data_IF_043996426649
#
_entry.id   IF_043996426649
#
_cell.length_a   1.000
_cell.length_b   1.000
_cell.length_c   1.000
_cell.angle_alpha   90.00
_cell.angle_beta   90.00
_cell.angle_gamma   90.00
#
_symmetry.space_group_name_H-M   'P 1'
#
loop_
_entity.id
_entity.type
_entity.pdbx_description
1 polymer ?
#
# COMPACT_ATOMS: atom_id res chain seq x y z
N UNK A 1 -17.52 -0.23 3.03
CA UNK A 1 -16.77 -1.95 2.66
C UNK A 1 -16.57 -1.46 1.47
N UNK A 2 -15.12 -2.51 0.58
CA UNK A 2 -14.87 -2.35 -0.41
C UNK A 2 -16.50 -3.09 -1.11
N UNK A 3 -16.47 -4.21 -1.12
CA UNK A 3 -17.85 -5.01 -1.97
C UNK A 3 -18.46 -5.63 -0.10
N UNK A 4 -20.24 -5.42 -0.66
CA UNK A 4 -21.07 -6.19 -0.11
C UNK A 4 -21.73 -7.20 -1.09
N UNK A 5 -21.65 -8.22 -0.62
CA UNK A 5 -22.98 -9.32 -1.30
C UNK A 5 -23.98 -10.15 -0.86
N UNK A 6 -24.62 -10.63 -1.24
CA UNK A 6 -25.87 -11.28 -0.47
C UNK A 6 -25.63 -12.47 -0.92
N UNK A 7 -25.83 -14.07 -0.32
CA UNK A 7 -25.73 -15.15 -1.00
C UNK A 7 -27.20 -15.73 -0.67
N UNK A 8 -28.00 -16.05 -1.61
CA UNK A 8 -29.75 -16.26 -1.76
C UNK A 8 -29.61 -17.99 -2.38
N UNK A 9 -28.53 -18.47 -2.88
CA UNK A 9 -28.58 -19.78 -3.12
C UNK A 9 -27.32 -20.66 -2.48
N UNK A 10 -27.27 -22.06 -2.07
CA UNK A 10 -26.79 -22.80 -1.27
C UNK A 10 -26.01 -23.14 -2.21
N UNK A 11 -25.91 -23.25 -3.50
CA UNK A 11 -24.64 -23.42 -4.95
C UNK A 11 -23.92 -22.33 -4.95
N UNK A 12 -23.95 -20.91 -4.51
CA UNK A 12 -23.26 -19.91 -4.92
C UNK A 12 -22.73 -19.51 -3.63
N UNK A 13 -22.50 -20.73 -2.50
CA UNK A 13 -21.78 -20.25 -1.33
C UNK A 13 -20.26 -19.89 -1.63
N UNK A 14 -19.91 -20.83 -2.36
CA UNK A 14 -18.41 -21.27 -2.71
C UNK A 14 -18.10 -19.95 -3.59
N UNK A 15 -18.31 -19.90 -4.52
CA UNK A 15 -18.36 -18.56 -5.47
C UNK A 15 -18.06 -17.35 -4.53
N UNK A 16 -19.24 -16.92 -3.74
CA UNK A 16 -19.69 -16.08 -3.03
C UNK A 16 -18.11 -15.74 -2.21
N UNK A 17 -17.69 -16.71 -1.26
CA UNK A 17 -16.70 -16.21 -0.28
C UNK A 17 -15.54 -16.34 -0.99
N UNK A 18 -15.29 -17.25 -2.80
CA UNK A 18 -14.27 -16.54 -3.18
C UNK A 18 -14.17 -15.18 -3.70
N UNK A 19 -15.55 -14.46 -4.17
CA UNK A 19 -15.28 -13.31 -4.84
C UNK A 19 -15.18 -12.54 -3.50
N UNK A 20 -15.24 -12.93 -1.92
CA UNK A 20 -15.22 -12.00 -1.08
C UNK A 20 -13.61 -11.96 -0.36
N UNK A 21 -12.83 -12.82 -0.43
CA UNK A 21 -11.95 -13.26 -0.32
C UNK A 21 -10.88 -12.27 -1.13
N UNK A 22 -11.20 -12.38 -2.65
CA UNK A 22 -10.49 -11.78 -3.39
C UNK A 22 -10.63 -9.86 -3.33
N UNK A 23 -12.06 -9.83 -3.20
CA UNK A 23 -12.49 -8.32 -3.01
C UNK A 23 -11.58 -7.81 -1.68
N UNK A 24 -11.45 -8.91 -0.13
CA UNK A 24 -10.69 -8.58 0.70
C UNK A 24 -9.24 -7.78 0.73
N UNK A 25 -8.63 -8.54 -0.27
CA UNK A 25 -7.27 -9.00 -0.16
C UNK A 25 -6.42 -8.02 -1.65
N UNK A 26 -7.34 -8.29 -2.65
CA UNK A 26 -6.54 -7.56 -3.85
C UNK A 26 -6.88 -6.31 -3.85
N UNK A 27 -5.57 -5.39 -4.99
CA UNK A 27 -5.68 -4.07 -4.94
C UNK A 27 -5.62 -2.86 -3.43
N UNK A 28 -6.12 -2.15 -3.27
CA UNK A 28 -6.27 -1.49 -1.48
C UNK A 28 -6.91 -2.60 -0.51
N UNK A 29 -6.17 -3.44 0.10
CA UNK A 29 -6.79 -4.15 1.02
C UNK A 29 -8.09 -3.70 1.86
N UNK A 30 -8.83 -4.54 2.52
CA UNK A 30 -10.01 -3.82 3.00
C UNK A 30 -11.23 -4.97 3.35
N UNK A 31 -12.40 -4.06 4.16
CA UNK A 31 -13.07 -4.92 4.45
C UNK A 31 -14.60 -5.11 3.31
N UNK A 32 -14.91 -6.22 4.12
CA UNK A 32 -16.54 -6.90 2.50
C UNK A 32 -17.18 -7.62 3.45
N UNK A 33 -18.58 -7.16 3.08
CA UNK A 33 -19.46 -7.52 4.21
C UNK A 33 -20.30 -9.00 2.68
N UNK A 34 -20.51 -10.18 3.84
CA UNK A 34 -21.12 -10.73 3.12
C UNK A 34 -22.35 -11.60 3.70
N UNK A 35 -23.90 -11.09 2.95
CA UNK A 35 -24.97 -11.61 4.16
C UNK A 35 -25.49 -12.74 3.77
N UNK A 36 -25.52 -13.08 4.78
CA UNK A 36 -26.34 -15.02 4.79
C UNK A 36 -27.43 -14.93 5.21
N UNK A 37 -28.92 -14.96 4.57
CA UNK A 37 -30.10 -14.52 4.62
C UNK A 37 -30.17 -16.75 6.13
N UNK A 38 -31.17 -16.39 6.45
CA UNK A 38 -31.56 -17.80 7.86
C UNK A 38 -32.38 -18.31 6.96
N UNK A 39 -32.75 -18.14 5.78
CA UNK A 39 -33.62 -19.04 4.83
C UNK A 39 -32.24 -19.77 3.88
N UNK A 40 -30.90 -19.37 4.18
CA UNK A 40 -29.75 -19.92 3.22
C UNK A 40 -29.65 -21.46 3.91
N UNK A 41 -29.35 -21.24 5.11
CA UNK A 41 -28.98 -22.32 6.07
C UNK A 41 -29.88 -23.32 5.78
N UNK A 42 -31.19 -23.65 5.61
CA UNK A 42 -32.54 -24.80 5.67
C UNK A 42 -32.16 -25.26 4.05
N UNK A 43 -31.62 -24.53 3.37
CA UNK A 43 -31.66 -25.21 1.71
C UNK A 43 -30.71 -26.26 2.20
N UNK A 44 -31.29 -27.40 0.97
CA UNK A 44 -30.66 -28.68 0.60
C UNK A 44 -29.44 -28.77 -0.51
N UNK A 45 -28.79 -29.14 -0.54
CA UNK A 45 -28.32 -30.22 -2.20
C UNK A 45 -27.63 -31.38 -1.85
N UNK A 46 -27.19 -31.88 -2.89
CA UNK A 46 -26.53 -33.22 -3.24
C UNK A 46 -25.47 -32.96 -2.69
N UNK A 47 -25.08 -34.20 -1.52
CA UNK A 47 -23.61 -33.96 -1.32
C UNK A 47 -22.34 -33.48 -2.56
N UNK A 48 -22.58 -34.31 -3.30
CA UNK A 48 -20.95 -34.94 -4.33
C UNK A 48 -21.42 -33.24 -5.50
N UNK A 49 -22.50 -32.75 -5.51
CA UNK A 49 -22.82 -31.49 -6.43
C UNK A 49 -22.08 -30.32 -5.61
N UNK A 50 -22.60 -30.16 -3.91
CA UNK A 50 -21.92 -29.14 -3.18
C UNK A 50 -20.36 -29.09 -2.75
N UNK A 51 -19.93 -30.39 -2.76
CA UNK A 51 -18.52 -30.61 -2.62
C UNK A 51 -17.83 -30.12 -4.37
N UNK A 52 -18.21 -30.17 -5.64
CA UNK A 52 -17.97 -29.57 -6.60
C UNK A 52 -18.46 -28.40 -6.41
N UNK A 53 -19.49 -27.39 -5.92
CA UNK A 53 -19.32 -26.02 -5.93
C UNK A 53 -18.45 -25.07 -4.80
N UNK A 54 -17.73 -25.96 -4.74
CA UNK A 54 -16.66 -24.99 -3.72
C UNK A 54 -15.27 -24.63 -4.72
N UNK A 55 -15.02 -23.15 -4.11
CA UNK A 55 -14.16 -22.79 -4.43
C UNK A 55 -13.25 -22.81 -3.91
N UNK A 56 -11.27 -23.34 -4.37
CA UNK A 56 -10.23 -22.87 -3.42
C UNK A 56 -10.00 -21.84 -4.97
N UNK A 57 -9.62 -20.85 -3.61
CA UNK A 57 -8.82 -19.22 -4.33
C UNK A 57 -7.36 -19.36 -4.58
N UNK A 58 -6.96 -19.22 -5.95
CA UNK A 58 -5.60 -19.25 -6.58
C UNK A 58 -5.13 -17.99 -6.09
N UNK A 59 -4.19 -17.53 -5.96
CA UNK A 59 -3.49 -16.39 -6.45
C UNK A 59 -4.52 -14.72 -5.88
N UNK A 60 -4.82 -14.90 -4.57
CA UNK A 60 -6.17 -14.56 -4.42
C UNK A 60 -5.83 -12.51 -4.71
N UNK A 61 -4.56 -12.24 -4.41
CA UNK A 61 -4.09 -10.76 -4.25
C UNK A 61 -2.27 -11.05 -5.41
N UNK A 62 -2.44 -10.83 -6.45
CA UNK A 62 -1.73 -11.51 -7.64
C UNK A 62 -0.65 -9.50 -7.30
N UNK A 63 0.74 -10.36 -7.59
CA UNK A 63 1.44 -9.34 -7.87
C UNK A 63 0.83 -8.30 -9.06
N UNK A 64 1.28 -6.57 -8.84
CA UNK A 64 0.76 -5.78 -9.83
C UNK A 64 2.37 -5.20 -10.09
N UNK A 65 2.90 -5.47 -11.30
CA UNK A 65 3.90 -4.07 -11.35
C UNK A 65 3.98 -3.27 -11.77
N UNK A 66 5.07 -2.15 -10.95
CA UNK A 66 4.54 -1.18 -11.85
C UNK A 66 5.50 -0.79 -13.85
N UNK A 67 5.02 -0.08 -14.13
CA UNK A 67 5.50 -0.02 -15.53
C UNK A 67 7.01 1.17 -15.38
N UNK A 68 7.91 0.30 -16.83
CA UNK A 68 9.20 1.05 -16.59
C UNK A 68 9.43 2.18 -17.06
N UNK A 69 8.24 3.18 -17.45
CA UNK A 69 8.69 3.85 -17.75
C UNK A 69 8.79 4.64 -15.91
N UNK A 70 7.63 4.71 -15.18
CA UNK A 70 7.01 5.24 -14.00
C UNK A 70 8.63 4.51 -13.12
N UNK A 71 9.03 3.57 -12.88
CA UNK A 71 10.41 3.39 -12.47
C UNK A 71 11.48 4.50 -12.66
N UNK A 72 11.69 4.39 -14.02
CA UNK A 72 12.48 5.46 -14.86
C UNK A 72 12.54 6.78 -14.50
N UNK A 73 11.29 7.08 -14.30
CA UNK A 73 11.21 8.72 -13.50
C UNK A 73 11.40 8.72 -12.56
N UNK A 74 10.85 8.14 -11.34
CA UNK A 74 10.64 7.64 -10.03
C UNK A 74 12.38 8.12 -9.45
N UNK A 75 13.55 7.18 -10.38
CA UNK A 75 15.01 7.16 -10.22
C UNK A 75 14.90 8.36 -10.55
N UNK A 76 14.90 9.29 -11.89
CA UNK A 76 15.16 10.63 -12.47
C UNK A 76 15.54 11.74 -11.53
N UNK A 77 13.84 11.80 -10.73
CA UNK A 77 13.81 12.45 -10.05
C UNK A 77 14.87 12.00 -8.26
N UNK A 78 14.74 10.92 -7.96
CA UNK A 78 15.67 10.52 -7.21
C UNK A 78 16.98 11.20 -6.79
N UNK A 79 17.79 10.93 -8.26
CA UNK A 79 19.38 11.42 -8.73
C UNK A 79 19.14 12.95 -8.43
N UNK A 80 18.21 13.75 -8.75
CA UNK A 80 18.73 15.05 -8.65
C UNK A 80 18.34 15.28 -6.81
N UNK A 81 18.52 14.53 -6.47
CA UNK A 81 17.60 15.36 -5.17
C UNK A 81 18.78 15.35 -3.79
N UNK A 82 18.74 16.90 -3.56
CA UNK A 82 19.89 16.60 -2.12
C UNK A 82 19.50 16.68 -0.84
N UNK A 83 18.30 16.57 -0.51
CA UNK A 83 17.93 16.31 0.89
C UNK A 83 17.07 15.00 0.54
N UNK A 84 17.44 14.02 0.00
CA UNK A 84 15.74 12.84 -0.18
C UNK A 84 15.60 12.46 1.71
N UNK A 85 14.45 11.88 1.51
CA UNK A 85 13.60 11.17 2.61
C UNK A 85 12.58 10.20 2.07
N UNK A 86 13.05 8.80 2.81
CA UNK A 86 12.12 8.19 2.62
C UNK A 86 10.85 8.46 3.65
N UNK A 87 9.52 7.79 3.60
CA UNK A 87 8.67 7.58 4.41
C UNK A 87 7.68 6.14 4.30
N UNK A 88 8.03 5.44 5.26
CA UNK A 88 7.53 4.54 5.26
C UNK A 88 6.04 4.00 6.10
N UNK A 89 5.04 3.85 5.26
CA UNK A 89 3.72 3.35 5.97
C UNK A 89 3.52 2.57 6.05
N UNK A 90 2.51 1.87 7.15
CA UNK A 90 1.59 0.89 7.62
C UNK A 90 1.27 0.04 6.37
N UNK A 91 1.19 0.72 4.86
CA UNK A 91 1.13 -0.45 3.72
C UNK A 91 2.33 -0.62 3.10
N UNK A 92 3.40 -0.23 3.35
CA UNK A 92 5.01 -1.19 3.11
C UNK A 92 5.01 -2.19 4.55
N UNK A 93 4.90 -2.12 5.72
CA UNK A 93 4.74 -3.04 6.45
C UNK A 93 3.38 -4.36 6.30
N UNK A 94 2.59 -3.83 5.74
CA UNK A 94 1.41 -4.75 5.52
C UNK A 94 2.12 -5.60 4.46
N UNK A 95 2.59 -5.18 3.80
CA UNK A 95 3.41 -5.55 2.18
C UNK A 95 4.10 -6.92 2.47
N UNK A 96 4.64 -7.13 3.34
CA UNK A 96 5.84 -8.12 3.89
C UNK A 96 7.17 -8.32 3.11
N UNK A 97 7.42 -7.12 2.69
CA UNK A 97 8.15 -6.80 1.59
C UNK A 97 10.06 -6.46 2.38
N UNK A 98 9.79 -6.97 3.81
CA UNK A 98 10.99 -6.15 4.33
C UNK A 98 12.17 -6.08 3.90
N UNK A 99 12.64 -6.86 3.55
CA UNK A 99 14.24 -6.90 3.13
C UNK A 99 14.56 -6.71 1.96
N UNK A 100 13.49 -6.49 0.95
CA UNK A 100 13.63 -5.70 -0.18
C UNK A 100 13.34 -3.94 -0.06
N UNK A 101 12.20 -3.68 0.92
CA UNK A 101 12.37 -2.07 1.32
C UNK A 101 13.46 -1.83 2.41
N UNK A 102 14.23 -2.52 2.85
CA UNK A 102 15.61 -2.46 4.05
C UNK A 102 16.50 -2.32 2.87
N UNK A 103 16.62 -3.35 1.67
CA UNK A 103 17.39 -2.95 0.65
C UNK A 103 17.87 -1.63 0.17
N UNK A 104 16.38 -1.29 -0.42
CA UNK A 104 15.94 0.59 -1.18
C UNK A 104 16.32 1.28 0.21
N UNK A 105 16.48 1.16 1.57
CA UNK A 105 16.91 1.99 2.16
C UNK A 105 18.70 2.19 2.10
N UNK A 106 19.34 1.06 2.25
CA UNK A 106 20.01 0.81 2.88
C UNK A 106 21.37 1.02 2.02
N UNK A 107 20.95 0.83 0.57
CA UNK A 107 21.91 1.07 -1.21
C UNK A 107 21.78 2.04 -1.26
N UNK A 108 20.38 2.56 -1.08
CA UNK A 108 20.44 4.52 -1.46
C UNK A 108 21.15 4.88 -0.63
N UNK A 109 21.10 4.94 0.96
CA UNK A 109 21.87 5.55 2.01
C UNK A 109 20.88 6.94 2.63
N UNK A 110 19.49 6.56 1.87
CA UNK A 110 18.51 7.93 2.20
C UNK A 110 17.72 7.72 3.75
N UNK A 111 18.02 9.01 4.18
CA UNK A 111 17.17 8.54 5.29
C UNK A 111 15.57 8.07 5.41
N UNK A 112 15.14 7.16 6.76
CA UNK A 112 14.06 6.71 6.31
C UNK A 112 12.93 7.15 7.38
N UNK A 113 11.72 7.90 7.78
CA UNK A 113 10.70 7.90 8.61
C UNK A 113 9.69 6.99 8.37
N UNK A 114 9.51 6.48 10.06
CA UNK A 114 8.70 5.22 10.09
C UNK A 114 7.38 5.67 10.73
N UNK A 115 6.10 5.66 10.18
CA UNK A 115 4.91 6.15 10.59
C UNK A 115 4.41 5.03 11.60
N UNK A 116 3.67 5.07 12.36
CA UNK A 116 3.42 4.42 13.70
C UNK A 116 3.49 3.18 13.99
N UNK A 117 3.21 2.17 12.67
CA UNK A 117 2.62 1.12 12.44
C UNK A 117 3.70 0.26 11.30
N UNK A 118 4.58 1.67 10.98
CA UNK A 118 5.79 0.88 10.15
C UNK A 118 7.11 1.07 10.71
N UNK A 119 6.78 1.43 12.46
CA UNK A 119 7.70 1.35 13.24
C UNK A 119 8.29 -0.22 13.40
N UNK A 120 9.80 -0.79 13.64
CA UNK A 120 10.38 -2.04 13.16
C UNK A 120 10.28 -2.77 11.90
N UNK A 121 9.89 -1.83 10.70
CA UNK A 121 10.52 -2.58 9.67
C UNK A 121 11.82 -2.42 9.19
N UNK A 122 11.95 -0.83 9.54
CA UNK A 122 13.58 -1.42 9.89
C UNK A 122 13.53 -1.44 11.38
N UNK A 123 14.93 -1.67 11.88
CA UNK A 123 14.59 -1.58 13.17
C UNK A 123 14.88 0.04 14.12
N UNK A 124 14.26 0.35 14.68
CA UNK A 124 13.91 1.85 15.16
C UNK A 124 15.40 2.34 15.33
N UNK A 125 16.43 1.36 15.93
CA UNK A 125 17.41 2.22 16.23
C UNK A 125 18.40 2.01 14.86
N UNK A 126 18.08 1.87 13.77
CA UNK A 126 18.76 1.68 12.53
C UNK A 126 19.67 2.99 12.45
N UNK A 127 20.88 3.09 11.80
CA UNK A 127 21.39 4.45 11.97
C UNK A 127 20.67 5.28 10.63
N UNK A 128 19.94 5.30 9.79
CA UNK A 128 19.31 5.88 8.91
C UNK A 128 17.82 6.38 8.89
N UNK A 129 17.76 6.02 10.22
CA UNK A 129 16.08 6.58 11.17
C UNK A 129 16.13 8.08 11.59
N UNK A 130 15.41 8.69 10.87
CA UNK A 130 15.22 10.24 11.19
C UNK A 130 13.85 10.54 12.33
N UNK A 131 13.49 9.09 13.04
CA UNK A 131 12.46 9.22 13.63
C UNK A 131 12.72 10.30 14.62
N UNK A 132 13.72 10.44 15.29
CA UNK A 132 14.09 11.83 16.18
C UNK A 132 14.06 12.88 15.98
N UNK A 133 13.95 13.06 14.40
CA UNK A 133 14.57 14.38 14.08
C UNK A 133 12.88 14.75 12.99
N UNK A 134 11.92 14.07 12.75
CA UNK A 134 10.57 14.36 12.14
C UNK A 134 10.52 15.67 11.88
N UNK A 135 10.43 16.52 12.97
CA UNK A 135 9.85 17.73 12.40
C UNK A 135 11.41 18.88 11.09
N UNK A 136 12.46 18.14 11.69
CA UNK A 136 13.45 18.60 10.73
C UNK A 136 13.91 18.22 9.49
N UNK A 137 13.69 16.91 9.27
CA UNK A 137 13.58 15.88 8.01
C UNK A 137 12.30 16.31 7.16
N UNK A 138 11.22 16.42 7.77
CA UNK A 138 9.61 16.71 7.09
C UNK A 138 9.97 18.15 6.12
N UNK A 139 10.78 19.33 7.23
CA UNK A 139 10.32 20.80 6.73
C UNK A 139 11.68 20.37 5.75
N UNK A 140 13.16 20.54 5.90
CA UNK A 140 14.14 20.12 5.28
C UNK A 140 14.24 19.08 3.84
N UNK A 141 13.80 18.49 3.89
CA UNK A 141 13.65 17.62 2.38
C UNK A 141 13.54 18.19 1.25
N UNK A 142 13.73 17.29 0.47
CA UNK A 142 13.94 18.47 -1.24
C UNK A 142 12.66 16.85 -1.89
N UNK A 143 13.24 15.85 -2.40
CA UNK A 143 12.42 15.01 -2.59
C UNK A 143 12.15 13.75 -1.53
N UNK A 144 10.92 13.25 -1.63
CA UNK A 144 10.06 12.40 -0.48
C UNK A 144 9.30 11.47 -1.52
N UNK A 145 9.96 10.38 -0.56
CA UNK A 145 9.38 8.95 -1.53
C UNK A 145 8.88 8.41 -0.45
N UNK A 146 6.99 8.08 -0.49
CA UNK A 146 6.43 7.61 0.14
C UNK A 146 6.15 6.41 -0.39
N UNK A 147 6.15 5.00 0.71
CA UNK A 147 5.93 4.09 0.60
C UNK A 147 4.67 3.37 1.56
N UNK A 148 4.04 3.00 0.83
CA UNK A 148 2.68 2.48 1.39
C UNK A 148 2.06 3.45 2.33
N UNK A 149 2.48 5.24 2.27
CA UNK A 149 1.98 5.56 2.83
C UNK A 149 1.28 6.66 2.23
N UNK A 150 0.23 7.54 2.89
CA UNK A 150 -0.76 8.85 2.62
C UNK A 150 -0.65 9.82 2.87
N UNK A 151 -0.29 11.05 2.41
CA UNK A 151 -0.48 12.28 2.84
C UNK A 151 -1.95 12.61 3.20
N UNK A 152 -2.53 12.18 4.22
CA UNK A 152 -3.09 12.73 4.89
C UNK A 152 -3.16 13.24 6.12
N UNK A 153 -3.70 13.22 6.93
CA UNK A 153 -3.92 14.60 8.21
C UNK A 153 -2.60 13.87 9.52
N UNK A 154 -2.15 13.07 9.29
CA UNK A 154 -1.08 12.00 9.98
C UNK A 154 0.49 13.09 9.24
N UNK A 155 0.26 13.11 7.90
CA UNK A 155 1.50 13.98 7.29
C UNK A 155 0.82 15.26 6.79
N UNK A 156 0.31 15.74 7.06
CA UNK A 156 -0.61 16.85 7.80
C UNK A 156 -0.88 17.79 5.86
N UNK A 157 -1.37 16.79 5.15
CA UNK A 157 -1.83 16.78 3.95
C UNK A 157 -0.51 16.89 3.43
N UNK A 158 0.71 16.74 3.31
CA UNK A 158 1.83 16.90 2.48
C UNK A 158 1.92 19.18 2.47
N UNK A 159 1.14 19.51 3.66
CA UNK A 159 1.21 21.20 3.40
C UNK A 159 1.44 21.74 5.00
N UNK A 160 1.57 22.74 4.82
CA UNK A 160 1.87 23.84 5.76
C UNK A 160 3.48 24.05 6.58
N UNK A 161 3.29 24.53 8.12
CA UNK A 161 4.32 24.36 8.53
C UNK A 161 5.81 23.35 8.45
N UNK A 162 4.89 22.07 8.76
CA UNK A 162 5.33 21.18 8.72
C UNK A 162 6.68 20.76 7.68
N UNK A 163 6.14 20.91 6.48
CA UNK A 163 6.68 20.65 4.84
C UNK A 163 7.63 22.25 4.43
N UNK A 164 7.96 22.92 5.09
CA UNK A 164 8.75 24.33 4.94
C UNK A 164 7.39 24.56 4.02
N UNK A 165 8.43 25.75 2.88
CA UNK A 165 7.87 26.52 1.91
C UNK A 165 7.04 25.64 1.28
N UNK A 166 5.65 26.07 0.71
CA UNK A 166 4.35 25.62 -0.10
C UNK A 166 5.28 25.39 -1.46
N UNK A 167 5.46 24.08 -2.17
CA UNK A 167 5.87 24.01 -3.84
C UNK A 167 7.71 23.38 -3.05
N UNK A 168 7.93 23.56 -2.06
CA UNK A 168 9.46 22.80 -2.06
C UNK A 168 10.02 21.90 -2.11
N UNK A 169 9.14 20.79 -1.96
CA UNK A 169 8.75 19.23 -1.83
C UNK A 169 8.49 18.85 -3.39
N UNK A 170 9.06 17.77 -3.51
CA UNK A 170 8.46 16.88 -4.85
C UNK A 170 8.20 15.76 -4.20
N UNK A 171 7.11 15.25 -4.57
CA UNK A 171 6.78 13.76 -3.95
C UNK A 171 6.82 12.34 -5.10
N UNK A 172 7.35 11.20 -4.63
CA UNK A 172 7.46 10.13 -5.19
C UNK A 172 6.43 9.40 -4.02
N UNK A 173 5.55 8.98 -5.08
CA UNK A 173 4.43 8.12 -4.31
C UNK A 173 4.35 6.30 -4.57
N UNK A 174 4.65 5.57 -4.06
CA UNK A 174 4.02 3.79 -4.10
C UNK A 174 3.18 3.90 -3.37
N UNK A 175 1.97 3.21 -4.26
CA UNK A 175 1.01 2.74 -3.73
C UNK A 175 0.42 1.81 -4.41
N UNK A 176 -0.52 1.16 -4.02
CA UNK A 176 -1.03 0.37 -5.21
C UNK A 176 -2.33 0.63 -5.69
N UNK A 177 -2.77 1.99 -4.98
CA UNK A 177 -4.31 2.54 -5.47
C UNK A 177 -3.83 3.34 -6.11
N UNK A 178 -4.20 3.69 -7.19
CA UNK A 178 -3.74 4.84 -8.43
C UNK A 178 -4.93 6.19 -7.84
N UNK A 179 -5.67 6.13 -7.27
CA UNK A 179 -6.45 6.84 -7.09
C UNK A 179 -5.97 7.65 -6.05
N UNK A 180 -5.28 7.11 -5.33
CA UNK A 180 -4.65 7.75 -4.20
C UNK A 180 -3.70 8.97 -4.84
N UNK A 181 -3.25 8.62 -5.85
CA UNK A 181 -2.49 9.69 -6.75
C UNK A 181 -2.92 11.05 -6.86
N UNK A 182 -1.95 12.02 -6.36
CA UNK A 182 -2.65 13.74 -6.18
C UNK A 182 -4.04 13.96 -5.55
N UNK A 183 -3.66 13.05 -4.13
CA UNK A 183 -5.41 13.01 -3.92
C UNK A 183 -5.33 14.39 -2.68
N UNK A 184 -3.65 15.01 -2.82
CA UNK A 184 -3.43 15.68 -2.14
C UNK A 184 -2.70 17.17 -2.16
N UNK A 185 -1.44 16.82 -3.19
CA UNK A 185 -0.57 17.48 -3.62
C UNK A 185 0.42 16.67 -4.60
N UNK A 186 0.14 17.84 -5.80
CA UNK A 186 0.69 16.90 -6.90
C UNK A 186 2.65 15.91 -6.82
N UNK A 187 1.77 14.40 -7.23
CA UNK A 187 2.49 13.44 -7.05
C UNK A 187 3.81 13.36 -8.63
N UNK A 188 4.71 13.59 -8.15
CA UNK A 188 5.98 13.88 -9.63
C UNK A 188 6.17 12.71 -10.13
N UNK A 189 6.33 11.86 -9.72
CA UNK A 189 6.62 10.54 -9.86
C UNK A 189 5.38 9.03 -9.11
N UNK A 190 4.39 9.18 -9.61
CA UNK A 190 3.34 8.24 -9.16
C UNK A 190 4.21 6.43 -9.78
N UNK A 191 4.37 5.50 -8.50
CA UNK A 191 4.73 4.34 -8.68
C UNK A 191 3.68 3.72 -8.47
N UNK A 192 2.21 3.42 -9.42
CA UNK A 192 1.43 2.16 -9.05
C UNK A 192 1.74 0.78 -9.42
N UNK A 193 1.51 0.30 -8.15
CA UNK A 193 1.81 -1.12 -7.93
C UNK A 193 1.92 -1.87 -6.59
N UNK A 194 2.22 -3.25 -6.87
CA UNK A 194 2.29 -3.69 -4.71
C UNK A 194 3.89 -3.14 -4.73
N UNK A 195 3.73 -2.88 -3.24
CA UNK A 195 5.00 -2.62 -2.67
C UNK A 195 5.98 -3.47 -3.22
N UNK A 196 5.92 -4.85 -3.31
CA UNK A 196 7.46 -5.42 -3.56
C UNK A 196 7.66 -5.50 -4.57
N UNK A 197 6.94 -5.61 -5.58
CA UNK A 197 7.41 -5.44 -6.96
C UNK A 197 7.66 -4.01 -7.57
N UNK A 198 7.33 -3.01 -7.02
CA UNK A 198 7.67 -1.60 -6.89
C UNK A 198 9.58 -1.09 -6.38
N UNK A 199 9.20 -1.88 -5.21
CA UNK A 199 10.56 -1.51 -5.03
C UNK A 199 12.28 -2.23 -5.05
N UNK A 200 11.71 -3.63 -5.55
CA UNK A 200 12.92 -4.50 -6.33
C UNK A 200 12.92 -3.63 -7.67
N UNK A 201 12.22 -3.36 -8.61
CA UNK A 201 11.78 -2.84 -10.05
C UNK A 201 12.95 -1.45 -10.16
#
# INVERSE_FOLDING_TARGET
CKAAFRVLHAQDIGIAVARAIRAAVSGRPGGVYLDLPAKLFSQVMDAAEGARSLVKVVDAAPAQLPSPDSVARALEVLKGAKRPLIILGKGAAYAQADEAVRELVEKSGIPFLPMSMAKGLLPDTHPQSAGAARSMVLKDADVVVLVGARLNWLLSHGKGKTWGEPGSKTFIQIDIEPREMDSNVAIVAPLVGDIGSCVSA
#
